data_IF_916492317269
#
_entry.id   IF_916492317269
#
_cell.length_a   1.000
_cell.length_b   1.000
_cell.length_c   1.000
_cell.angle_alpha   90.00
_cell.angle_beta   90.00
_cell.angle_gamma   90.00
#
_symmetry.space_group_name_H-M   'P 1'
#
loop_
_entity.id
_entity.type
_entity.pdbx_description
1 polymer ?
#
# COMPACT_ATOMS: atom_id res chain seq x y z
N UNK A 1 19.89 1.90 -0.99
CA UNK A 1 20.87 2.01 -0.18
C UNK A 1 20.75 1.86 1.47
N UNK A 2 19.89 0.54 1.66
CA UNK A 2 19.66 -0.42 2.90
C UNK A 2 19.67 0.44 4.22
N UNK A 3 18.75 1.40 4.00
CA UNK A 3 18.38 1.84 5.05
C UNK A 3 17.18 1.54 5.89
N UNK A 4 17.40 1.22 7.60
CA UNK A 4 15.75 0.74 8.16
C UNK A 4 14.86 1.44 7.93
N UNK A 5 14.05 1.21 8.37
CA UNK A 5 12.90 1.87 8.80
C UNK A 5 13.28 2.20 10.61
N UNK A 6 12.93 3.28 11.06
CA UNK A 6 12.50 3.75 12.51
C UNK A 6 11.52 4.02 12.93
N UNK A 7 11.10 3.90 14.37
CA UNK A 7 9.97 4.16 14.98
C UNK A 7 10.09 6.14 14.66
N UNK A 8 8.62 6.59 14.99
CA UNK A 8 8.49 7.59 14.33
C UNK A 8 9.42 8.37 15.68
N UNK A 9 10.58 9.51 14.70
CA UNK A 9 11.13 10.39 15.93
C UNK A 9 10.24 11.10 17.32
N UNK A 10 8.85 11.48 16.60
CA UNK A 10 8.20 12.57 17.43
C UNK A 10 7.56 11.77 18.61
N UNK A 11 7.49 10.31 18.20
CA UNK A 11 6.61 9.44 19.71
C UNK A 11 7.72 9.61 21.05
N UNK A 12 6.92 9.49 21.88
CA UNK A 12 7.47 9.14 23.38
C UNK A 12 8.76 8.25 23.04
N UNK A 13 10.02 8.18 23.95
CA UNK A 13 10.43 6.81 24.10
C UNK A 13 9.56 6.03 24.78
N UNK A 14 9.85 4.89 24.33
CA UNK A 14 9.03 3.39 25.07
C UNK A 14 8.86 3.03 26.25
N UNK A 15 9.45 3.88 27.15
CA UNK A 15 9.75 3.67 28.48
C UNK A 15 8.09 4.81 28.94
N UNK A 16 7.69 5.46 28.18
CA UNK A 16 6.89 6.71 28.46
C UNK A 16 5.72 6.58 27.81
N UNK A 17 5.73 5.37 26.89
CA UNK A 17 4.39 5.31 26.46
C UNK A 17 3.06 4.87 27.24
N UNK A 18 2.06 5.34 27.22
CA UNK A 18 1.26 4.36 28.08
C UNK A 18 0.42 2.87 27.97
N UNK A 19 0.47 2.43 28.84
CA UNK A 19 -0.33 0.65 28.93
C UNK A 19 -0.43 0.73 27.43
N UNK A 20 -1.96 1.00 26.84
CA UNK A 20 -2.34 0.72 25.80
C UNK A 20 -1.95 0.47 24.86
N UNK A 21 -0.73 0.93 24.84
CA UNK A 21 0.43 0.63 23.49
C UNK A 21 1.48 -1.11 23.65
N UNK A 22 1.31 -0.80 25.40
CA UNK A 22 1.64 -2.77 25.23
C UNK A 22 0.57 -3.68 24.93
N UNK A 23 -0.54 -3.19 24.98
CA UNK A 23 -1.33 -4.24 24.14
C UNK A 23 -0.84 -4.84 23.39
N UNK A 24 -1.75 -6.61 23.32
CA UNK A 24 -1.41 -7.42 22.40
C UNK A 24 -2.06 -7.54 21.37
N UNK A 25 -1.54 -7.87 19.95
CA UNK A 25 -2.43 -7.47 19.24
C UNK A 25 -1.71 -8.73 18.32
N UNK A 26 -2.76 -9.50 17.79
CA UNK A 26 -2.69 -10.52 16.23
C UNK A 26 -3.52 -10.48 15.70
N UNK A 27 -2.71 -10.86 14.31
CA UNK A 27 -2.75 -10.32 13.21
C UNK A 27 -2.82 -12.24 12.16
N UNK A 28 -4.05 -12.12 11.23
CA UNK A 28 -3.43 -13.74 10.93
C UNK A 28 -3.58 -13.45 9.35
N UNK A 29 -2.45 -14.42 8.95
CA UNK A 29 -1.90 -14.56 7.66
C UNK A 29 -0.54 -13.12 7.10
N UNK A 30 0.44 -13.67 7.12
CA UNK A 30 1.41 -12.89 6.55
C UNK A 30 0.89 -12.01 4.98
N UNK A 31 0.60 -11.67 4.55
CA UNK A 31 -0.14 -10.93 3.43
C UNK A 31 0.22 -9.68 3.18
N UNK A 32 -0.39 -8.80 2.18
CA UNK A 32 -0.29 -7.36 2.22
C UNK A 32 -0.90 -6.91 3.40
N UNK A 33 -2.36 -7.52 3.30
CA UNK A 33 -3.13 -6.51 4.28
C UNK A 33 -2.44 -6.33 5.97
N UNK A 34 -1.89 -7.33 6.28
CA UNK A 34 -2.08 -8.16 7.24
C UNK A 34 -0.40 -7.24 7.52
N UNK A 35 0.81 -7.61 6.36
CA UNK A 35 2.11 -6.57 6.34
C UNK A 35 1.56 -5.02 7.19
N UNK A 36 0.59 -4.58 5.47
CA UNK A 36 -0.09 -2.78 6.07
C UNK A 36 -0.64 -2.72 7.50
N UNK A 37 -1.22 -3.28 7.99
CA UNK A 37 -1.55 -3.36 8.88
C UNK A 37 -1.21 -3.54 10.28
N UNK A 38 0.19 -4.31 10.45
CA UNK A 38 0.87 -4.70 11.35
C UNK A 38 1.96 -3.57 11.26
N UNK A 39 2.28 -2.76 10.45
CA UNK A 39 2.96 -1.50 9.72
C UNK A 39 2.98 -0.27 10.47
N UNK A 40 1.22 -0.07 10.13
CA UNK A 40 0.33 1.41 10.67
C UNK A 40 0.76 1.52 12.04
N UNK A 41 0.14 -0.09 12.79
CA UNK A 41 0.08 -0.19 14.12
C UNK A 41 1.71 0.31 14.96
N UNK A 42 2.24 -0.60 14.56
CA UNK A 42 3.95 -0.01 14.72
C UNK A 42 4.18 1.49 14.98
N UNK A 43 4.04 1.89 13.73
CA UNK A 43 4.45 3.30 13.26
C UNK A 43 3.88 4.28 14.84
N UNK A 44 2.19 4.02 14.93
CA UNK A 44 1.94 4.25 16.11
C UNK A 44 1.94 4.16 17.47
N UNK A 45 3.03 3.41 17.68
CA UNK A 45 3.77 2.99 19.20
C UNK A 45 3.31 1.82 19.52
N UNK A 46 2.45 0.71 18.84
CA UNK A 46 2.22 -0.47 19.64
C UNK A 46 3.37 -1.52 19.45
N UNK A 47 3.20 -1.88 20.52
CA UNK A 47 5.13 -2.85 20.81
C UNK A 47 4.88 -4.22 20.80
N UNK A 48 3.55 -4.59 21.21
CA UNK A 48 3.18 -5.92 21.09
C UNK A 48 2.18 -6.66 19.77
N UNK A 49 2.80 -6.61 18.87
CA UNK A 49 2.53 -6.73 17.71
C UNK A 49 2.85 -8.50 16.85
N UNK A 50 2.17 -8.95 17.18
CA UNK A 50 2.21 -10.78 16.42
C UNK A 50 1.59 -10.95 14.98
N UNK A 51 2.15 -11.41 13.74
CA UNK A 51 1.46 -11.95 12.86
C UNK A 51 1.34 -13.71 12.54
N UNK A 52 0.38 -14.18 12.55
CA UNK A 52 0.33 -15.52 12.56
C UNK A 52 0.04 -16.45 11.22
N UNK A 53 1.25 -17.03 10.00
CA UNK A 53 1.09 -17.14 9.44
C UNK A 53 0.93 -18.52 9.35
N UNK A 54 0.14 -19.19 8.23
CA UNK A 54 -0.13 -20.79 7.83
C UNK A 54 1.01 -21.49 7.79
N UNK A 55 1.52 -20.67 6.65
CA UNK A 55 2.92 -21.38 5.76
C UNK A 55 4.35 -21.26 6.37
N UNK A 56 5.08 -21.58 5.43
CA UNK A 56 6.25 -21.46 6.31
C UNK A 56 6.86 -20.70 5.34
N UNK A 57 6.60 -19.95 4.63
CA UNK A 57 6.89 -18.46 4.27
C UNK A 57 6.10 -17.39 4.35
N UNK A 58 6.40 -16.42 4.70
CA UNK A 58 5.68 -14.65 4.36
C UNK A 58 5.28 -13.85 3.17
N UNK A 59 4.15 -12.92 3.35
CA UNK A 59 4.24 -12.77 2.13
C UNK A 59 3.14 -12.41 0.82
N UNK A 60 2.49 -13.61 1.43
CA UNK A 60 0.88 -14.19 1.19
C UNK A 60 1.17 -14.30 -0.39
N UNK A 61 -0.10 -14.13 -1.45
CA UNK A 61 0.53 -14.55 -2.73
C UNK A 61 1.91 -13.44 -3.39
N UNK A 62 1.95 -12.35 -3.14
CA UNK A 62 2.86 -11.60 -3.75
C UNK A 62 4.50 -12.74 -3.98
N UNK A 63 4.47 -13.73 -2.53
CA UNK A 63 5.44 -14.69 -2.82
C UNK A 63 5.20 -15.90 -3.12
N UNK A 64 3.82 -16.38 -3.00
CA UNK A 64 3.47 -17.64 -3.36
C UNK A 64 2.83 -17.68 -4.64
N UNK A 65 1.99 -16.77 -5.48
CA UNK A 65 1.41 -17.00 -6.50
C UNK A 65 1.57 -15.71 -7.85
N UNK A 66 2.30 -15.03 -7.66
CA UNK A 66 3.18 -14.12 -8.55
C UNK A 66 4.08 -14.28 -8.99
N UNK A 67 4.27 -14.37 -10.14
CA UNK A 67 5.14 -15.11 -10.48
C UNK A 67 6.99 -14.11 -10.33
N UNK A 68 7.83 -14.94 -10.16
CA UNK A 68 9.03 -14.03 -10.05
C UNK A 68 9.64 -13.21 -11.00
N UNK A 69 9.22 -13.19 -12.46
CA UNK A 69 9.36 -12.68 -13.64
C UNK A 69 8.77 -11.31 -13.49
N UNK A 70 7.63 -10.94 -12.55
CA UNK A 70 6.90 -9.84 -12.65
C UNK A 70 7.11 -9.72 -10.88
N UNK A 71 7.35 -10.10 -10.57
CA UNK A 71 7.41 -9.59 -8.75
C UNK A 71 8.86 -10.28 -8.31
N UNK A 72 10.15 -9.94 -7.92
CA UNK A 72 10.80 -10.31 -7.15
C UNK A 72 10.96 -10.82 -5.91
N UNK A 73 11.30 -11.92 -5.49
CA UNK A 73 11.29 -12.12 -4.39
C UNK A 73 12.04 -11.22 -3.04
N UNK A 74 12.87 -10.92 -3.32
CA UNK A 74 13.57 -9.77 -2.44
C UNK A 74 13.09 -8.92 -2.39
N UNK A 75 11.98 -8.26 -3.54
CA UNK A 75 11.08 -6.84 -3.34
C UNK A 75 10.37 -7.10 -1.82
N UNK A 76 9.32 -8.58 -2.39
CA UNK A 76 8.46 -8.87 -0.88
C UNK A 76 8.96 -8.81 0.45
N UNK A 77 10.65 -9.60 0.78
CA UNK A 77 11.65 -9.91 1.28
C UNK A 77 11.86 -8.32 2.29
N UNK A 78 12.39 -7.54 1.21
CA UNK A 78 12.54 -5.59 1.52
C UNK A 78 11.21 -5.17 2.48
N UNK A 79 10.51 -5.43 1.42
CA UNK A 79 9.35 -4.83 2.88
C UNK A 79 8.78 -5.39 4.16
N UNK A 80 8.82 -6.63 3.98
CA UNK A 80 8.86 -7.31 5.70
C UNK A 80 10.38 -6.80 6.31
N UNK A 81 11.60 -6.77 5.79
CA UNK A 81 12.04 -6.56 6.83
C UNK A 81 11.95 -4.95 7.41
N UNK A 82 11.52 -3.93 6.69
CA UNK A 82 11.30 -2.96 6.80
C UNK A 82 9.83 -2.70 8.07
N UNK A 83 8.93 -3.43 7.77
CA UNK A 83 8.03 -3.59 8.89
C UNK A 83 8.00 -3.86 10.43
N UNK A 84 9.16 -5.34 9.93
CA UNK A 84 10.40 -6.06 11.30
C UNK A 84 11.28 -4.83 12.07
N UNK A 85 11.59 -3.43 10.95
CA UNK A 85 12.56 -3.05 11.58
C UNK A 85 12.11 -1.91 12.87
N UNK A 86 10.52 -2.54 12.84
CA UNK A 86 9.37 -1.67 13.96
C UNK A 86 9.11 -2.69 14.96
N UNK A 87 9.42 -3.66 15.08
CA UNK A 87 9.59 -4.56 16.10
C UNK A 87 8.18 -5.70 16.01
N UNK A 88 7.85 -5.79 15.02
CA UNK A 88 6.58 -6.49 14.65
C UNK A 88 7.52 -8.17 14.50
N UNK A 89 6.72 -8.84 15.37
CA UNK A 89 6.69 -10.34 15.25
C UNK A 89 6.09 -11.49 14.17
N UNK A 90 6.70 -12.42 13.24
CA UNK A 90 6.29 -13.03 12.74
C UNK A 90 6.37 -14.33 13.07
N UNK A 91 5.64 -15.30 13.38
CA UNK A 91 5.37 -16.55 13.52
C UNK A 91 4.79 -17.54 12.61
N UNK A 92 5.50 -18.06 11.95
CA UNK A 92 5.00 -19.49 10.85
C UNK A 92 4.55 -20.52 11.26
N UNK A 93 4.00 -21.00 10.34
CA UNK A 93 3.37 -22.56 11.17
C UNK A 93 2.16 -22.68 12.11
N UNK A 94 1.50 -21.43 11.63
CA UNK A 94 0.11 -20.86 12.35
C UNK A 94 -0.65 -20.68 12.17
N UNK A 95 -1.74 -21.64 12.40
CA UNK A 95 -2.59 -21.41 11.34
C UNK A 95 -4.15 -21.10 11.85
N UNK A 96 -4.85 -20.25 11.42
CA UNK A 96 -6.32 -20.30 12.12
C UNK A 96 -7.11 -21.27 11.78
N UNK A 97 -7.62 -22.04 13.03
CA UNK A 97 -8.50 -23.46 13.27
C UNK A 97 -8.68 -23.90 13.87
N UNK A 98 -9.32 -24.33 14.51
CA UNK A 98 -10.73 -24.90 15.38
C UNK A 98 -9.64 -25.95 16.49
N UNK A 99 -8.50 -26.19 15.74
CA UNK A 99 -7.56 -26.90 16.83
C UNK A 99 -6.59 -26.68 17.37
N UNK A 100 -6.16 -25.25 16.40
CA UNK A 100 -5.25 -24.31 16.71
C UNK A 100 -5.40 -23.22 17.23
N UNK A 101 -6.02 -22.25 16.75
CA UNK A 101 -6.29 -20.42 16.92
C UNK A 101 -7.26 -20.66 16.77
N UNK A 102 -8.26 -20.07 17.41
CA UNK A 102 -9.33 -19.40 17.51
C UNK A 102 -9.75 -18.09 18.42
N UNK A 103 -10.60 -16.77 17.39
CA UNK A 103 -10.84 -16.06 17.97
C UNK A 103 -10.95 -16.26 19.58
N UNK A 104 -11.41 -16.96 20.06
CA UNK A 104 -12.09 -17.62 21.73
C UNK A 104 -10.67 -17.73 22.07
N UNK A 105 -9.57 -18.63 21.73
CA UNK A 105 -8.45 -18.44 22.11
C UNK A 105 -7.45 -17.60 22.22
N UNK A 106 -7.58 -16.86 21.53
CA UNK A 106 -6.84 -15.35 21.57
C UNK A 106 -7.08 -14.59 22.61
N UNK A 107 -8.69 -14.64 22.71
CA UNK A 107 -9.53 -13.82 24.02
C UNK A 107 -9.22 -14.00 25.11
N UNK A 108 -8.57 -15.42 25.28
CA UNK A 108 -8.85 -16.21 26.25
C UNK A 108 -6.87 -16.20 26.56
N UNK A 109 -5.76 -16.14 25.95
CA UNK A 109 -4.41 -15.38 25.99
C UNK A 109 -3.83 -13.89 26.01
N UNK A 110 -5.60 -12.97 26.28
CA UNK A 110 -5.60 -11.71 26.61
C UNK A 110 -5.49 -10.85 25.28
N UNK A 111 -5.27 -11.40 24.16
CA UNK A 111 -4.89 -10.18 22.75
C UNK A 111 -6.23 -9.31 22.76
N UNK A 112 -6.32 -7.87 22.90
CA UNK A 112 -6.76 -6.74 22.38
C UNK A 112 -7.65 -7.13 21.58
N UNK A 113 -7.06 -7.02 20.49
CA UNK A 113 -7.50 -6.92 19.17
C UNK A 113 -6.85 -8.26 17.80
N UNK A 114 -7.50 -8.45 17.14
CA UNK A 114 -7.54 -9.46 16.06
C UNK A 114 -7.38 -8.52 14.70
N UNK A 115 -6.91 -9.02 13.75
CA UNK A 115 -6.90 -8.54 12.67
C UNK A 115 -6.90 -10.08 11.76
N UNK A 116 -7.86 -9.91 10.63
CA UNK A 116 -8.23 -11.51 10.29
C UNK A 116 -7.55 -10.93 8.60
N UNK A 117 -6.62 -10.93 7.96
CA UNK A 117 -6.24 -10.73 6.76
C UNK A 117 -5.58 -12.06 6.05
N UNK A 118 -6.37 -13.16 5.95
CA UNK A 118 -5.53 -15.10 6.14
C UNK A 118 -5.68 -15.08 3.84
N UNK A 119 -7.11 -13.85 3.79
CA UNK A 119 -6.70 -13.69 2.22
C UNK A 119 -8.03 -15.02 1.40
N UNK A 120 -8.10 -15.50 0.39
CA UNK A 120 -9.08 -16.63 -0.18
C UNK A 120 -8.08 -18.08 -0.11
N UNK A 121 -7.75 -18.78 1.07
CA UNK A 121 -6.87 -19.94 0.73
C UNK A 121 -7.00 -20.89 -0.08
N UNK A 122 -8.38 -21.30 -0.49
CA UNK A 122 -9.35 -22.47 -1.10
C UNK A 122 -9.12 -21.99 -2.79
N UNK A 123 -8.79 -23.11 -3.49
CA UNK A 123 -9.03 -22.55 -4.76
C UNK A 123 -10.58 -22.84 -5.75
N UNK A 124 -11.38 -22.06 -6.27
CA UNK A 124 -12.39 -22.84 -6.81
C UNK A 124 -12.47 -23.63 -8.00
N UNK A 125 -13.31 -24.82 -7.24
CA UNK A 125 -13.31 -26.31 -8.19
C UNK A 125 -14.29 -26.63 -8.88
N UNK A 126 -14.50 -26.99 -10.09
CA UNK A 126 -15.69 -27.62 -10.90
C UNK A 126 -15.39 -29.08 -10.62
N UNK A 127 -17.12 -29.43 -10.89
CA UNK A 127 -17.25 -31.11 -10.39
C UNK A 127 -16.72 -31.86 -11.31
N UNK A 128 -16.60 -30.86 -12.83
CA UNK A 128 -15.82 -31.94 -14.27
C UNK A 128 -14.63 -32.31 -13.72
N UNK A 129 -13.84 -31.77 -13.42
CA UNK A 129 -12.62 -32.00 -12.42
C UNK A 129 -12.03 -33.06 -11.42
N UNK A 130 -13.17 -33.56 -11.40
CA UNK A 130 -13.55 -34.30 -9.29
C UNK A 130 -12.17 -35.55 -10.10
N UNK A 131 -11.94 -36.02 -9.31
CA UNK A 131 -11.06 -36.99 -9.01
C UNK A 131 -9.38 -36.92 -10.32
N UNK A 132 -9.32 -35.88 -10.43
CA UNK A 132 -8.16 -35.27 -11.37
C UNK A 132 -7.24 -35.19 -11.00
N UNK A 133 -5.82 -35.26 -10.85
CA UNK A 133 -4.53 -35.53 -10.34
C UNK A 133 -3.78 -35.15 -11.04
N UNK A 134 -2.86 -34.41 -10.70
CA UNK A 134 -1.57 -33.95 -10.60
C UNK A 134 -0.50 -34.15 -11.78
N UNK A 135 -0.42 -35.63 -11.52
CA UNK A 135 0.23 -37.19 -12.69
C UNK A 135 -0.81 -36.71 -13.72
N UNK A 136 -1.70 -36.80 -13.79
CA UNK A 136 -2.55 -36.45 -15.08
C UNK A 136 -2.61 -35.38 -15.82
N UNK A 137 -1.84 -34.73 -15.26
CA UNK A 137 -1.57 -33.15 -15.91
C UNK A 137 -2.74 -32.36 -15.03
N UNK A 138 -3.82 -32.34 -14.42
CA UNK A 138 -4.50 -31.89 -14.00
C UNK A 138 -4.08 -30.92 -12.58
N UNK A 139 -4.43 -29.62 -12.22
CA UNK A 139 -3.55 -28.12 -11.42
C UNK A 139 -4.92 -27.26 -11.38
N UNK A 140 -5.37 -27.00 -10.55
CA UNK A 140 -5.60 -25.69 -9.52
C UNK A 140 -4.27 -24.64 -9.64
N UNK A 141 -5.07 -23.00 -9.81
CA UNK A 141 -3.63 -22.26 -10.00
C UNK A 141 -3.42 -22.37 -8.14
N UNK A 142 -3.52 -22.43 -7.49
CA UNK A 142 -3.32 -22.69 -6.13
C UNK A 142 -2.17 -23.94 -5.73
N UNK A 143 -2.24 -25.12 -6.72
CA UNK A 143 -1.42 -25.78 -7.07
C UNK A 143 -0.17 -25.80 -7.87
N UNK A 144 -0.60 -25.40 -9.09
CA UNK A 144 0.78 -24.44 -10.11
C UNK A 144 1.33 -23.69 -9.74
N UNK A 145 0.91 -22.65 -8.96
CA UNK A 145 1.91 -21.12 -9.11
C UNK A 145 2.82 -21.69 -8.28
N UNK A 146 2.26 -22.04 -6.67
CA UNK A 146 3.38 -22.18 -5.63
C UNK A 146 4.24 -23.11 -6.01
N UNK A 147 4.18 -24.37 -6.75
CA UNK A 147 5.09 -25.06 -7.43
C UNK A 147 6.33 -24.21 -8.38
N UNK A 148 5.53 -23.63 -8.97
CA UNK A 148 6.73 -22.69 -9.88
C UNK A 148 7.06 -21.58 -8.99
N UNK A 149 6.88 -21.02 -8.04
CA UNK A 149 6.69 -19.84 -6.93
C UNK A 149 8.24 -20.52 -5.77
N UNK A 150 8.29 -22.14 -5.65
CA UNK A 150 9.06 -22.63 -5.54
C UNK A 150 10.33 -22.73 -5.82
N UNK A 151 10.21 -23.46 -7.12
CA UNK A 151 11.13 -23.62 -8.04
C UNK A 151 11.78 -22.19 -8.75
N UNK A 152 10.87 -21.06 -8.67
CA UNK A 152 11.89 -19.93 -9.08
C UNK A 152 12.46 -18.52 -8.25
N UNK A 153 12.45 -18.85 -6.99
CA UNK A 153 11.85 -18.27 -6.00
C UNK A 153 13.11 -17.94 -4.95
N UNK A 154 14.51 -17.46 -5.36
CA UNK A 154 15.45 -18.29 -3.65
C UNK A 154 15.59 -17.35 -2.73
N UNK A 155 14.98 -18.16 -2.06
CA UNK A 155 15.01 -17.64 -0.28
C UNK A 155 13.41 -18.12 -0.04
N UNK A 156 12.82 -18.03 -1.03
CA UNK A 156 11.07 -18.54 -0.30
C UNK A 156 10.71 -19.90 0.73
N UNK A 157 11.53 -20.77 0.10
CA UNK A 157 11.52 -22.47 0.62
C UNK A 157 13.04 -22.49 1.05
N UNK A 158 13.12 -23.31 2.16
CA UNK A 158 14.94 -23.57 2.72
C UNK A 158 14.78 -25.27 1.30
N UNK A 159 13.63 -25.64 0.77
CA UNK A 159 13.49 -26.84 -0.01
C UNK A 159 14.33 -26.29 -1.40
N UNK A 160 14.96 -27.07 -2.34
CA UNK A 160 15.45 -26.98 -3.73
C UNK A 160 14.16 -27.97 -4.45
N UNK A 161 13.14 -26.93 -4.94
CA UNK A 161 12.27 -27.22 -5.31
C UNK A 161 12.33 -27.40 -7.07
N UNK A 162 12.32 -28.43 -7.75
CA UNK A 162 12.22 -28.58 -9.14
C UNK A 162 11.02 -27.75 -9.80
N UNK A 163 11.42 -26.86 -10.78
CA UNK A 163 10.19 -26.33 -11.78
C UNK A 163 9.45 -27.86 -11.96
N UNK A 164 8.41 -27.47 -12.23
CA UNK A 164 6.86 -28.28 -12.46
C UNK A 164 7.36 -29.03 -13.87
N UNK A 165 7.83 -30.24 -14.47
CA UNK A 165 8.10 -30.19 -15.95
C UNK A 165 6.37 -30.75 -16.59
N UNK A 166 6.13 -29.63 -17.23
CA UNK A 166 4.68 -29.66 -18.28
C UNK A 166 5.53 -29.63 -19.81
N UNK A 167 4.93 -30.28 -20.31
CA UNK A 167 5.23 -30.51 -21.74
C UNK A 167 4.11 -30.30 -22.74
N UNK A 168 3.95 -30.58 -23.72
CA UNK A 168 3.02 -30.32 -24.77
C UNK A 168 2.22 -29.27 -24.79
N UNK A 169 0.69 -29.35 -25.12
CA UNK A 169 -0.32 -28.71 -25.39
C UNK A 169 -0.59 -28.26 -23.35
N UNK A 170 -1.07 -26.99 -22.97
CA UNK A 170 -1.42 -26.73 -22.03
C UNK A 170 -2.34 -26.07 -22.52
N UNK A 171 -3.83 -26.23 -21.37
CA UNK A 171 -5.11 -25.37 -21.31
C UNK A 171 -4.84 -24.73 -20.20
N UNK A 172 -5.31 -22.86 -20.37
CA UNK A 172 -5.41 -22.61 -18.82
C UNK A 172 -7.51 -22.38 -18.77
N UNK A 173 -7.55 -22.62 -17.90
CA UNK A 173 -9.06 -22.07 -17.92
C UNK A 173 -9.37 -20.66 -17.13
N UNK A 174 -9.67 -19.77 -17.73
CA UNK A 174 -9.98 -18.30 -16.83
C UNK A 174 -9.63 -17.00 -17.88
N UNK A 175 -9.98 -15.98 -17.39
CA UNK A 175 -9.67 -14.88 -17.96
C UNK A 175 -9.38 -13.25 -16.55
N UNK A 176 -8.65 -13.75 -15.77
CA UNK A 176 -8.39 -12.59 -14.91
C UNK A 176 -6.95 -13.30 -14.50
N UNK A 177 -6.19 -12.38 -13.92
CA UNK A 177 -4.47 -12.44 -13.29
C UNK A 177 -4.29 -14.00 -13.35
N UNK A 178 -4.63 -14.74 -12.20
CA UNK A 178 -4.42 -15.57 -12.02
C UNK A 178 -4.07 -16.73 -13.71
N UNK A 179 -5.20 -16.96 -14.36
CA UNK A 179 -5.03 -17.32 -15.44
C UNK A 179 -3.75 -16.99 -16.58
N UNK A 180 -3.52 -15.97 -16.86
CA UNK A 180 -2.70 -15.06 -17.50
C UNK A 180 -1.19 -15.23 -16.70
N UNK A 181 -1.27 -15.37 -15.34
CA UNK A 181 0.12 -16.07 -14.65
C UNK A 181 -0.10 -17.70 -14.59
N UNK A 182 -0.69 -18.20 -14.80
CA UNK A 182 -0.48 -19.61 -15.21
C UNK A 182 -0.23 -20.06 -16.55
N UNK A 183 -0.71 -18.98 -17.61
CA UNK A 183 -0.47 -19.41 -19.28
C UNK A 183 1.20 -19.19 -19.29
N UNK A 184 1.60 -17.36 -18.65
CA UNK A 184 2.55 -17.23 -18.76
C UNK A 184 4.28 -18.19 -18.28
N UNK A 185 3.58 -18.59 -16.97
CA UNK A 185 4.39 -19.75 -15.91
C UNK A 185 4.64 -21.20 -16.68
N UNK A 186 3.56 -21.35 -17.53
CA UNK A 186 3.37 -22.62 -17.98
C UNK A 186 4.31 -22.82 -19.19
N UNK A 187 5.17 -21.78 -19.58
CA UNK A 187 6.11 -21.60 -20.74
C UNK A 187 7.17 -21.77 -20.00
N UNK A 188 7.71 -21.44 -18.76
CA UNK A 188 8.78 -21.80 -18.21
C UNK A 188 9.22 -23.30 -17.72
N UNK A 189 8.28 -23.74 -17.61
CA UNK A 189 7.94 -25.06 -16.76
C UNK A 189 7.94 -25.93 -18.28
N UNK A 190 8.35 -25.21 -19.81
CA UNK A 190 8.75 -26.18 -20.81
C UNK A 190 7.64 -26.56 -21.69
N UNK A 191 6.13 -25.86 -21.90
CA UNK A 191 5.30 -25.64 -22.12
C UNK A 191 5.25 -25.51 -23.82
N UNK A 192 5.15 -26.23 -24.84
CA UNK A 192 5.32 -26.13 -26.16
C UNK A 192 4.17 -25.36 -26.50
N UNK A 193 2.92 -25.16 -26.42
CA UNK A 193 1.83 -23.87 -26.38
C UNK A 193 1.11 -24.00 -25.24
N UNK A 194 0.35 -23.00 -24.98
CA UNK A 194 -0.61 -22.54 -24.25
C UNK A 194 -1.89 -21.80 -24.62
N UNK A 195 -2.80 -22.47 -24.71
CA UNK A 195 -4.27 -21.87 -25.12
C UNK A 195 -4.90 -21.28 -23.69
N UNK A 196 -5.27 -19.96 -23.44
CA UNK A 196 -5.85 -19.40 -22.45
C UNK A 196 -7.69 -19.22 -23.16
N UNK A 197 -8.44 -20.17 -22.25
CA UNK A 197 -9.58 -20.66 -22.41
C UNK A 197 -10.64 -19.68 -21.97
N UNK A 198 -11.77 -19.13 -22.10
CA UNK A 198 -12.72 -18.34 -21.39
C UNK A 198 -14.17 -18.46 -21.26
N UNK A 199 -15.01 -18.18 -21.11
CA UNK A 199 -16.23 -18.58 -21.43
C UNK A 199 -17.01 -17.55 -21.95
N UNK A 200 -16.55 -16.44 -21.45
CA UNK A 200 -17.23 -15.41 -22.57
C UNK A 200 -16.51 -14.70 -23.69
N UNK A 201 -16.96 -13.35 -24.02
CA UNK A 201 -16.01 -12.87 -24.94
C UNK A 201 -14.88 -11.93 -24.97
N UNK A 202 -13.96 -11.42 -25.30
CA UNK A 202 -12.45 -10.86 -25.57
C UNK A 202 -13.24 -9.71 -24.53
N UNK A 203 -14.32 -9.23 -24.99
CA UNK A 203 -14.58 -7.81 -24.10
C UNK A 203 -14.90 -8.37 -22.92
N UNK A 204 -14.72 -9.30 -22.11
CA UNK A 204 -15.43 -9.70 -21.05
C UNK A 204 -13.90 -10.36 -19.63
N UNK A 205 -12.75 -9.96 -20.84
CA UNK A 205 -11.45 -10.40 -19.72
C UNK A 205 -11.34 -9.48 -18.57
N UNK A 206 -11.16 -9.72 -17.28
CA UNK A 206 -10.60 -9.34 -16.57
C UNK A 206 -9.38 -8.75 -15.74
N UNK A 207 -8.61 -9.20 -16.54
CA UNK A 207 -7.17 -8.89 -15.93
C UNK A 207 -6.85 -7.86 -16.99
N UNK A 208 -6.04 -6.51 -16.65
CA UNK A 208 -5.66 -5.35 -17.36
C UNK A 208 -5.21 -5.88 -18.77
N UNK A 209 -5.74 -4.32 -20.14
CA UNK A 209 -4.76 -5.11 -21.05
C UNK A 209 -3.60 -5.64 -21.01
N UNK A 210 -2.56 -4.59 -19.97
CA UNK A 210 -1.11 -4.82 -20.21
C UNK A 210 -0.69 -6.36 -19.53
N UNK A 211 -1.26 -7.05 -19.14
CA UNK A 211 -1.64 -8.33 -18.50
C UNK A 211 -1.68 -9.25 -19.60
N UNK A 212 -2.28 -8.94 -20.39
CA UNK A 212 -3.50 -9.59 -21.63
C UNK A 212 -1.97 -9.37 -22.62
N UNK A 213 -1.28 -8.11 -23.05
CA UNK A 213 -0.68 -8.05 -23.68
C UNK A 213 0.76 -8.51 -24.27
N UNK A 214 1.13 -8.82 -23.01
CA UNK A 214 2.22 -9.60 -22.61
C UNK A 214 2.62 -11.28 -22.47
N UNK A 215 1.24 -11.55 -22.52
CA UNK A 215 1.12 -13.14 -23.09
C UNK A 215 0.52 -13.59 -24.29
N UNK A 216 -0.39 -12.24 -24.98
CA UNK A 216 -1.09 -13.01 -26.21
C UNK A 216 -0.58 -12.29 -26.95
N UNK A 217 -0.27 -10.84 -27.16
CA UNK A 217 0.09 -9.93 -28.38
C UNK A 217 2.10 -10.05 -28.39
N UNK A 218 2.42 -10.79 -27.01
CA UNK A 218 4.21 -11.24 -27.08
C UNK A 218 4.01 -12.89 -27.97
N UNK A 219 3.00 -13.02 -28.28
CA UNK A 219 3.13 -14.69 -28.81
C UNK A 219 3.37 -15.58 -28.06
N UNK A 220 2.85 -15.96 -26.91
CA UNK A 220 3.30 -16.77 -25.36
C UNK A 220 1.83 -17.60 -25.57
N UNK A 221 1.08 -17.00 -25.55
CA UNK A 221 -0.46 -17.84 -25.61
C UNK A 221 -1.00 -17.47 -26.29
N UNK A 222 -2.03 -18.74 -27.04
CA UNK A 222 -3.16 -18.64 -27.96
C UNK A 222 -4.82 -18.07 -26.94
N UNK A 223 -5.04 -17.19 -27.14
CA UNK A 223 -6.55 -16.89 -26.74
C UNK A 223 -7.28 -17.47 -27.25
N UNK A 224 -8.54 -18.36 -26.69
CA UNK A 224 -9.58 -18.98 -27.40
C UNK A 224 -11.20 -18.75 -26.39
N UNK A 225 -11.98 -18.99 -27.21
CA UNK A 225 -13.09 -18.30 -26.78
C UNK A 225 -14.40 -19.90 -27.02
N UNK A 226 -14.29 -20.18 -26.02
CA UNK A 226 -15.17 -21.89 -26.30
C UNK A 226 -16.97 -21.05 -26.71
N UNK A 227 -16.86 -21.84 -28.28
CA UNK A 227 -18.13 -21.35 -28.63
C UNK A 227 -19.60 -21.66 -27.90
N UNK A 228 -20.39 -20.54 -28.42
CA UNK A 228 -21.20 -20.12 -27.90
C UNK A 228 -22.52 -21.36 -27.28
N UNK A 229 -22.24 -21.40 -26.02
CA UNK A 229 -23.00 -22.32 -25.62
C UNK A 229 -24.71 -21.83 -25.77
N UNK A 230 -25.53 -22.29 -26.94
CA UNK A 230 -26.41 -21.91 -26.72
C UNK A 230 -27.38 -21.54 -25.32
N UNK A 231 -27.58 -20.08 -25.62
CA UNK A 231 -28.77 -19.46 -24.30
C UNK A 231 -30.00 -20.02 -24.44
N UNK A 232 -30.28 -21.58 -23.80
CA UNK A 232 -31.06 -21.25 -23.02
C UNK A 232 -31.60 -20.23 -21.64
N UNK A 233 -32.65 -19.81 -21.79
CA UNK A 233 -32.83 -18.31 -20.64
C UNK A 233 -32.43 -19.05 -19.15
N UNK A 234 -31.23 -19.23 -19.01
CA UNK A 234 -30.83 -19.47 -17.15
C UNK A 234 -31.30 -18.02 -17.34
N UNK A 235 -31.94 -17.94 -15.99
CA UNK A 235 -31.79 -16.65 -14.55
C UNK A 235 -30.42 -16.41 -14.70
N UNK A 236 -30.14 -14.90 -15.11
CA UNK A 236 -29.04 -14.30 -14.72
C UNK A 236 -28.10 -14.83 -13.67
N UNK A 237 -27.45 -16.09 -13.57
CA UNK A 237 -26.76 -16.39 -12.77
C UNK A 237 -25.47 -15.80 -12.03
N UNK A 238 -25.88 -14.48 -11.34
CA UNK A 238 -25.23 -13.90 -10.34
C UNK A 238 -23.35 -14.56 -10.24
N UNK A 239 -22.52 -14.38 -10.22
CA UNK A 239 -21.14 -14.93 -10.40
C UNK A 239 -21.18 -14.96 -8.62
N UNK A 240 -21.34 -16.00 -8.38
CA UNK A 240 -21.00 -16.54 -6.86
C UNK A 240 -19.91 -16.60 -6.23
N UNK A 241 -19.25 -15.35 -5.57
CA UNK A 241 -17.96 -15.79 -4.65
C UNK A 241 -17.94 -16.47 -3.93
N UNK A 242 -16.34 -17.44 -3.77
CA UNK A 242 -16.54 -18.61 -2.88
C UNK A 242 -16.64 -18.05 -1.67
N UNK A 243 -17.42 -18.39 -0.81
CA UNK A 243 -17.11 -18.54 0.72
C UNK A 243 -15.44 -19.20 1.50
N UNK A 244 -15.13 -18.39 2.80
CA UNK A 244 -14.08 -19.71 3.02
C UNK A 244 -14.88 -20.74 3.85
N UNK A 245 -14.01 -21.85 4.01
CA UNK A 245 -14.39 -22.99 4.59
C UNK A 245 -15.04 -23.18 5.25
N UNK A 246 -15.76 -23.62 5.90
CA UNK A 246 -16.75 -24.38 7.15
C UNK A 246 -15.25 -24.61 8.66
N UNK A 247 -14.44 -24.86 8.46
CA UNK A 247 -13.37 -25.11 9.45
C UNK A 247 -13.05 -23.86 10.09
N UNK A 248 -12.84 -22.81 8.92
CA UNK A 248 -12.19 -21.52 8.96
C UNK A 248 -13.27 -20.60 10.01
N UNK A 249 -15.00 -21.38 9.41
CA UNK A 249 -15.95 -20.29 9.47
C UNK A 249 -15.94 -20.33 11.03
N UNK A 250 -15.63 -21.68 11.42
CA UNK A 250 -15.61 -21.91 12.99
C UNK A 250 -14.53 -21.44 13.78
N UNK A 251 -13.17 -21.40 13.29
CA UNK A 251 -12.24 -20.50 14.09
C UNK A 251 -12.56 -19.29 14.36
N UNK A 252 -13.47 -18.66 13.66
CA UNK A 252 -14.14 -17.07 13.31
C UNK A 252 -15.35 -17.06 14.02
N UNK A 253 -15.65 -18.00 14.62
CA UNK A 253 -16.93 -17.62 15.44
C UNK A 253 -16.65 -16.83 16.65
N UNK A 254 -17.43 -15.93 17.12
CA UNK A 254 -18.79 -15.92 16.44
C UNK A 254 -19.13 -14.66 15.51
N UNK A 255 -18.10 -14.65 14.61
CA UNK A 255 -18.18 -12.98 13.67
C UNK A 255 -19.59 -13.43 12.74
N UNK A 256 -20.39 -12.62 12.48
CA UNK A 256 -21.15 -12.66 11.43
C UNK A 256 -20.59 -12.93 9.56
N UNK A 257 -21.13 -13.42 9.00
CA UNK A 257 -20.80 -13.72 7.69
C UNK A 257 -21.82 -13.01 7.13
N UNK A 258 -21.41 -12.69 5.69
CA UNK A 258 -22.75 -12.04 4.74
C UNK A 258 -22.55 -13.70 3.40
N UNK A 259 -23.41 -12.99 2.76
CA UNK A 259 -24.72 -14.12 1.67
C UNK A 259 -23.65 -14.63 0.79
N UNK A 260 -22.07 -14.24 0.47
CA UNK A 260 -21.17 -14.88 0.00
C UNK A 260 -20.62 -16.09 0.66
N UNK A 261 -20.97 -16.40 2.30
CA UNK A 261 -19.59 -16.58 3.32
C UNK A 261 -18.49 -16.41 3.39
N UNK A 262 -18.32 -14.79 3.42
CA UNK A 262 -17.47 -13.66 3.72
C UNK A 262 -17.23 -13.43 5.24
N UNK A 263 -16.49 -13.11 5.82
CA UNK A 263 -16.56 -12.06 7.47
C UNK A 263 -17.25 -10.60 6.89
N UNK A 264 -18.36 -10.54 7.11
CA UNK A 264 -18.92 -9.14 7.34
C UNK A 264 -18.15 -7.88 8.14
N UNK A 265 -17.90 -6.70 7.27
CA UNK A 265 -17.27 -5.92 8.19
C UNK A 265 -18.10 -4.36 7.61
N UNK A 266 -17.97 -3.46 8.63
CA UNK A 266 -18.44 -1.86 8.23
C UNK A 266 -17.02 -1.46 6.93
N UNK A 267 -17.60 -0.89 6.12
CA UNK A 267 -16.58 -0.50 4.68
C UNK A 267 -15.24 0.95 5.30
N UNK A 268 -16.16 1.30 6.31
CA UNK A 268 -15.38 2.63 6.78
C UNK A 268 -14.37 2.10 7.22
N UNK A 269 -14.62 1.00 8.69
CA UNK A 269 -13.66 1.25 9.98
C UNK A 269 -12.93 -0.63 9.82
N UNK A 270 -13.82 -1.17 8.54
CA UNK A 270 -12.86 -2.83 8.86
C UNK A 270 -13.13 -3.34 10.07
N UNK A 271 -14.26 -3.26 10.56
CA UNK A 271 -14.58 -3.71 11.72
C UNK A 271 -15.70 -4.89 11.71
N UNK A 272 -15.35 -6.33 12.47
CA UNK A 272 -16.68 -6.85 12.16
C UNK A 272 -17.59 -7.08 13.39
N UNK A 273 -18.71 -7.69 13.07
CA UNK A 273 -19.87 -7.60 14.08
C UNK A 273 -19.42 -7.70 16.07
N UNK A 274 -17.84 -8.45 15.71
CA UNK A 274 -17.04 -8.34 16.92
C UNK A 274 -16.52 -7.45 17.01
N UNK A 275 -16.05 -6.13 18.30
CA UNK A 275 -15.76 -4.95 18.03
C UNK A 275 -14.33 -5.00 18.23
N UNK A 276 -13.67 -6.05 18.63
CA UNK A 276 -11.93 -6.23 18.91
C UNK A 276 -11.78 -6.83 17.83
N UNK A 277 -12.43 -7.34 16.83
CA UNK A 277 -12.30 -8.27 15.42
C UNK A 277 -12.51 -7.82 13.93
N UNK A 278 -11.20 -7.57 13.33
CA UNK A 278 -11.08 -6.68 12.30
C UNK A 278 -10.81 -7.39 10.93
N UNK A 279 -11.21 -6.86 9.92
CA UNK A 279 -10.55 -7.92 8.62
C UNK A 279 -10.56 -7.26 7.47
N UNK A 280 -9.56 -7.46 6.83
CA UNK A 280 -9.55 -7.08 5.48
C UNK A 280 -8.77 -7.80 4.37
N UNK A 281 -8.18 -7.29 3.13
CA UNK A 281 -7.81 -7.73 1.87
C UNK A 281 -8.42 -8.94 1.59
N UNK A 282 -8.12 -9.62 -0.10
CA UNK A 282 -9.45 -10.52 -0.37
C UNK A 282 -10.19 -11.60 0.63
N UNK A 283 -10.09 -11.77 1.89
CA UNK A 283 -10.60 -12.15 2.93
C UNK A 283 -12.40 -11.55 2.89
N UNK A 284 -12.26 -9.74 2.85
CA UNK A 284 -13.32 -9.53 2.73
C UNK A 284 -14.59 -9.56 1.42
N UNK A 285 -13.12 -10.18 0.46
CA UNK A 285 -13.73 -10.24 -1.02
C UNK A 285 -14.35 -8.70 -1.62
N UNK A 286 -14.04 -7.21 -1.02
CA UNK A 286 -14.01 -5.89 -2.12
C UNK A 286 -12.81 -5.75 -2.44
N UNK A 287 -11.68 -5.96 -2.36
CA UNK A 287 -10.18 -5.94 -2.65
C UNK A 287 -10.34 -6.99 -3.66
N UNK A 288 -9.12 -6.89 -4.80
CA UNK A 288 -9.19 -7.55 -6.01
C UNK A 288 -7.50 -7.33 -6.32
N UNK A 289 -7.14 -6.21 -5.63
CA UNK A 289 -5.27 -5.91 -6.03
C UNK A 289 -4.74 -5.68 -4.62
N UNK A 290 -3.51 -5.82 -4.69
CA UNK A 290 -2.49 -5.98 -3.54
C UNK A 290 -2.44 -4.52 -2.86
N UNK A 291 -2.76 -3.07 -4.15
CA UNK A 291 -3.09 -2.12 -3.11
C UNK A 291 -4.36 -1.93 -2.28
N UNK A 292 -5.35 -2.08 -2.61
CA UNK A 292 -6.70 -2.05 -2.14
C UNK A 292 -6.44 -3.06 -1.23
N UNK A 293 -5.56 -4.34 -1.08
CA UNK A 293 -5.53 -5.55 0.32
C UNK A 293 -4.44 -4.72 1.17
N UNK A 294 -3.89 -3.53 1.00
CA UNK A 294 -2.57 -2.79 1.44
C UNK A 294 -3.71 -1.57 2.30
N UNK A 295 -4.81 -1.14 1.61
CA UNK A 295 -5.33 0.00 2.37
C UNK A 295 -5.86 -0.12 2.96
N UNK A 296 -7.00 -2.01 3.01
CA UNK A 296 -7.70 -2.43 3.93
C UNK A 296 -7.10 -2.22 5.34
N UNK A 297 -6.02 -2.81 4.95
CA UNK A 297 -4.87 -2.61 6.57
C UNK A 297 -4.78 -1.82 6.77
N UNK A 298 -4.55 -0.72 6.23
CA UNK A 298 -4.23 0.68 6.53
C UNK A 298 -5.52 1.29 7.07
N UNK A 299 -6.35 1.16 6.92
CA UNK A 299 -7.60 1.41 7.49
C UNK A 299 -8.14 1.25 8.25
N UNK A 300 -8.07 -0.56 8.60
CA UNK A 300 -8.39 -0.72 10.14
C UNK A 300 -7.57 -0.56 10.96
N UNK A 301 -6.13 -0.42 10.53
CA UNK A 301 -5.30 0.25 11.66
C UNK A 301 -5.63 1.25 12.63
N UNK A 302 -6.25 2.03 12.07
CA UNK A 302 -6.67 3.58 12.59
C UNK A 302 -7.92 3.41 13.50
N UNK A 303 -8.81 2.35 13.35
CA UNK A 303 -9.66 1.70 14.17
C UNK A 303 -9.80 0.66 14.85
N UNK A 304 -8.75 -0.33 14.50
CA UNK A 304 -7.74 -1.13 15.95
C UNK A 304 -7.36 0.11 16.97
N UNK A 305 -6.57 1.14 16.43
CA UNK A 305 -5.90 1.99 17.36
C UNK A 305 -7.06 2.59 18.46
N UNK A 306 -8.05 3.35 17.44
CA UNK A 306 -9.40 3.89 18.41
C UNK A 306 -9.78 2.77 19.33
N UNK A 307 -9.94 1.65 18.70
CA UNK A 307 -10.68 0.36 20.11
C UNK A 307 -9.96 0.85 21.24
N UNK A 308 -8.48 -0.02 20.66
CA UNK A 308 -8.01 -0.27 21.81
C UNK A 308 -7.26 1.08 22.92
N UNK A 309 -7.28 1.88 22.60
CA UNK A 309 -7.33 3.04 23.14
C UNK A 309 -8.51 3.60 23.96
N UNK A 310 -9.71 3.60 23.92
CA UNK A 310 -10.78 3.49 24.25
C UNK A 310 -10.98 2.34 25.45
N UNK A 311 -10.23 0.87 25.21
CA UNK A 311 -10.62 0.08 25.96
C UNK A 311 -9.82 0.70 27.69
N UNK A 312 -8.67 0.78 27.12
CA UNK A 312 -7.77 1.65 28.30
C UNK A 312 -8.23 3.18 29.19
N UNK A 313 -9.51 3.39 28.15
CA UNK A 313 -10.03 4.71 28.74
C UNK A 313 -9.43 6.03 28.28
N UNK A 314 -9.01 6.12 26.81
CA UNK A 314 -7.97 6.98 26.34
C UNK A 314 -8.80 7.07 24.71
N UNK A 315 -8.94 8.79 24.61
CA UNK A 315 -9.58 9.32 23.52
C UNK A 315 -8.57 9.50 22.38
N UNK A 316 -8.87 9.42 20.85
CA UNK A 316 -8.19 9.57 20.23
C UNK A 316 -8.72 10.68 18.94
N UNK A 317 -7.75 11.58 18.36
CA UNK A 317 -8.31 12.61 17.58
C UNK A 317 -9.38 12.31 16.36
N UNK A 318 -10.71 13.35 16.27
CA UNK A 318 -11.74 12.47 15.61
C UNK A 318 -10.90 12.31 14.10
N UNK A 319 -10.28 13.31 13.65
CA UNK A 319 -9.58 13.29 12.28
C UNK A 319 -8.70 12.29 12.13
N UNK A 320 -7.67 11.07 11.27
CA UNK A 320 -7.18 10.44 11.51
C UNK A 320 -5.85 11.10 11.00
N UNK A 321 -4.55 9.89 11.57
CA UNK A 321 -3.46 10.90 12.38
C UNK A 321 -2.74 9.66 11.86
N UNK A 322 -2.90 8.59 11.15
CA UNK A 322 -1.88 7.78 10.55
C UNK A 322 -0.24 8.22 10.31
N UNK A 323 0.59 7.86 11.42
CA UNK A 323 1.80 8.72 11.20
C UNK A 323 2.70 8.08 9.73
N UNK A 324 4.16 8.94 9.23
CA UNK A 324 4.85 8.60 7.99
C UNK A 324 5.64 7.48 8.40
N UNK A 325 6.34 7.41 7.46
CA UNK A 325 7.45 6.83 6.99
C UNK A 325 8.51 7.29 7.23
N UNK A 326 9.17 6.71 8.18
CA UNK A 326 10.50 7.67 9.00
C UNK A 326 12.23 6.20 9.19
N UNK A 327 13.23 6.92 8.38
CA UNK A 327 14.87 6.39 8.60
C UNK A 327 15.76 7.13 9.07
N UNK A 328 16.87 6.72 9.22
CA UNK A 328 17.74 7.26 10.20
C UNK A 328 18.29 8.92 9.18
N UNK A 329 17.94 8.88 7.57
CA UNK A 329 17.83 10.25 7.07
C UNK A 329 17.01 11.30 7.57
N UNK A 330 15.77 10.87 8.12
CA UNK A 330 15.13 12.09 8.28
C UNK A 330 15.62 12.58 9.85
N UNK A 331 16.70 12.18 10.51
CA UNK A 331 16.85 12.64 12.10
C UNK A 331 18.53 13.58 11.19
N UNK A 332 18.67 14.03 10.02
CA UNK A 332 20.01 14.36 9.39
C UNK A 332 19.85 15.95 9.98
N UNK A 333 20.68 16.59 10.52
CA UNK A 333 20.68 17.89 10.92
C UNK A 333 21.43 19.00 9.97
N UNK A 334 19.85 19.47 8.98
CA UNK A 334 20.13 20.33 8.26
C UNK A 334 20.47 22.01 8.07
N UNK A 335 20.23 22.20 9.40
CA UNK A 335 20.71 23.58 9.77
C UNK A 335 22.14 24.29 9.39
N UNK A 336 21.85 25.32 9.38
CA UNK A 336 23.06 26.00 9.07
C UNK A 336 23.21 27.82 10.18
N UNK A 337 24.00 28.10 10.30
CA UNK A 337 23.92 29.68 11.04
C UNK A 337 25.16 30.32 9.86
N UNK A 338 24.95 31.82 9.30
CA UNK A 338 25.35 32.64 8.41
C UNK A 338 24.89 33.91 8.93
N UNK A 339 26.22 34.90 8.96
CA UNK A 339 26.12 35.96 9.42
C UNK A 339 25.14 36.45 10.94
N UNK A 340 25.28 35.53 12.00
CA UNK A 340 24.65 35.28 13.36
C UNK A 340 23.28 35.23 13.38
N UNK A 341 22.62 34.50 11.69
CA UNK A 341 21.10 33.86 11.91
C UNK A 341 21.51 33.01 12.17
N UNK A 342 20.08 32.39 12.37
CA UNK A 342 20.32 30.51 12.61
C UNK A 342 18.90 30.45 11.46
N UNK A 343 18.98 29.66 10.56
CA UNK A 343 18.11 28.69 9.79
C UNK A 343 18.07 27.55 9.43
N UNK A 344 16.91 27.05 9.97
CA UNK A 344 16.05 25.68 9.90
C UNK A 344 16.41 24.46 9.50
N UNK A 345 16.84 25.12 7.71
CA UNK A 345 17.30 24.56 6.79
C UNK A 345 17.88 25.90 5.70
N UNK A 346 18.69 25.51 4.85
CA UNK A 346 19.34 26.80 4.14
C UNK A 346 18.50 26.69 2.77
N UNK A 347 17.28 26.29 2.48
CA UNK A 347 16.50 26.19 1.14
C UNK A 347 15.64 27.72 1.55
N UNK A 348 15.96 28.61 0.65
CA UNK A 348 14.30 30.04 0.96
C UNK A 348 14.06 30.60 -0.65
N UNK A 349 12.84 31.09 0.16
CA UNK A 349 12.47 32.06 -1.50
C UNK A 349 13.36 33.13 -1.74
N UNK A 350 13.34 33.14 -3.09
CA UNK A 350 13.81 34.68 -3.53
C UNK A 350 13.15 36.08 -3.33
N UNK A 351 13.73 37.02 -3.75
CA UNK A 351 12.82 38.16 -3.94
C UNK A 351 12.56 37.79 -5.23
N UNK A 352 10.98 37.34 -5.36
CA UNK A 352 10.52 37.39 -7.09
C UNK A 352 9.22 37.20 -6.87
N UNK A 353 8.45 36.33 -8.17
CA UNK A 353 7.41 36.12 -7.91
C UNK A 353 6.51 35.21 -7.28
N UNK A 354 8.02 34.35 -6.64
CA UNK A 354 6.95 33.27 -5.70
C UNK A 354 6.44 34.36 -4.24
N UNK A 355 7.12 35.19 -3.78
CA UNK A 355 7.38 36.42 -2.42
C UNK A 355 6.16 37.15 -3.45
N UNK A 356 5.19 37.41 -4.44
CA UNK A 356 4.58 38.87 -4.56
C UNK A 356 3.73 39.45 -3.72
N UNK A 357 3.66 38.29 -2.56
CA UNK A 357 2.77 38.49 -1.56
C UNK A 357 2.95 37.86 -0.19
N UNK A 358 2.50 38.67 0.71
CA UNK A 358 2.42 37.48 2.57
C UNK A 358 2.11 36.65 2.61
N UNK A 359 0.55 36.78 1.95
CA UNK A 359 0.01 35.34 1.87
C UNK A 359 0.59 34.15 1.10
N UNK A 360 1.68 34.36 0.42
CA UNK A 360 2.45 33.24 -0.39
C UNK A 360 3.58 32.81 0.81
N UNK A 361 4.33 33.78 1.53
CA UNK A 361 5.72 33.82 2.04
C UNK A 361 4.92 32.73 3.58
N UNK A 362 4.03 33.06 4.29
CA UNK A 362 3.50 32.45 5.19
C UNK A 362 2.88 31.08 4.55
N UNK A 363 2.45 30.88 3.78
CA UNK A 363 2.19 29.11 3.17
C UNK A 363 3.89 28.52 2.58
N UNK A 364 4.73 29.26 2.38
CA UNK A 364 6.08 28.50 2.42
C UNK A 364 6.51 28.40 3.88
N UNK A 365 6.12 29.09 4.40
CA UNK A 365 6.79 28.87 6.02
C UNK A 365 5.73 27.79 6.87
N UNK A 366 4.41 27.35 6.68
CA UNK A 366 4.07 26.50 6.77
C UNK A 366 4.31 25.14 6.24
N UNK A 367 4.75 25.47 4.94
CA UNK A 367 5.43 23.85 4.10
C UNK A 367 6.92 24.03 4.48
N UNK A 368 7.62 24.64 5.20
CA UNK A 368 8.58 23.95 5.93
C UNK A 368 9.79 24.72 5.13
N UNK A 369 9.83 26.09 4.00
CA UNK A 369 10.76 27.09 3.58
C UNK A 369 11.68 27.45 5.02
N UNK A 370 13.11 27.34 5.17
CA UNK A 370 13.99 28.25 6.52
C UNK A 370 13.94 29.43 6.35
N UNK A 371 14.03 30.28 4.73
CA UNK A 371 13.87 31.53 4.77
C UNK A 371 13.09 32.32 3.75
N UNK A 372 12.97 33.31 3.69
CA UNK A 372 11.98 33.91 2.42
C UNK A 372 12.17 35.51 2.84
N UNK A 373 12.84 36.13 1.73
CA UNK A 373 12.72 37.43 0.85
C UNK A 373 11.47 38.39 0.44
N UNK A 374 11.32 39.29 0.85
CA UNK A 374 10.01 40.07 0.66
C UNK A 374 10.15 40.32 -0.92
N UNK A 375 9.06 41.08 -1.78
CA UNK A 375 9.97 41.12 -3.05
C UNK A 375 10.10 42.89 -3.00
N UNK A 376 11.16 42.95 -3.60
CA UNK A 376 12.09 44.36 -3.52
C UNK A 376 10.82 45.34 -3.47
N UNK A 377 10.67 46.16 -2.55
CA UNK A 377 10.15 47.45 -2.41
C UNK A 377 10.93 48.49 -2.12
N UNK A 378 9.88 49.57 -2.60
CA UNK A 378 10.73 50.94 -2.46
C UNK A 378 9.69 51.78 -1.51
N UNK A 379 9.91 53.09 -1.35
CA UNK A 379 9.26 54.13 -0.77
C UNK A 379 8.15 54.94 -1.66
N UNK A 380 7.52 55.30 -0.74
CA UNK A 380 6.01 55.65 -1.98
C UNK A 380 6.48 56.62 -3.04
N UNK A 381 7.53 57.41 -3.01
CA UNK A 381 7.68 58.13 -3.91
C UNK A 381 8.44 57.46 -5.54
N UNK A 382 8.74 56.09 -5.24
CA UNK A 382 9.30 55.24 -6.28
C UNK A 382 8.35 54.40 -6.63
N UNK A 383 7.01 54.67 -6.11
CA UNK A 383 6.06 53.67 -6.94
C UNK A 383 6.01 53.19 -8.34
N UNK A 384 6.10 51.76 -8.61
CA UNK A 384 5.82 51.33 -9.89
C UNK A 384 4.84 50.62 -10.61
N UNK A 385 4.46 50.39 -11.89
CA UNK A 385 3.37 49.61 -12.34
C UNK A 385 4.12 48.93 -13.56
N UNK A 386 3.66 47.54 -13.39
CA UNK A 386 4.07 46.57 -14.33
C UNK A 386 3.00 46.47 -15.38
N UNK A 387 4.06 46.28 -16.73
CA UNK A 387 3.55 45.66 -17.95
C UNK A 387 2.76 44.67 -18.35
N UNK A 388 2.31 43.99 -19.01
CA UNK A 388 1.67 42.10 -19.10
C UNK A 388 1.68 42.86 -20.92
N UNK A 389 2.04 41.51 -21.71
CA UNK A 389 3.10 40.15 -20.98
C UNK A 389 4.38 40.54 -20.57
N UNK A 390 4.73 39.84 -19.45
CA UNK A 390 6.16 40.34 -18.65
C UNK A 390 7.01 39.24 -18.15
N UNK A 391 6.27 37.85 -18.11
CA UNK A 391 7.47 36.63 -17.92
C UNK A 391 6.77 35.74 -19.02
N UNK A 392 7.76 35.00 -19.28
CA UNK A 392 8.22 34.59 -20.61
C UNK A 392 9.05 32.56 -20.50
N UNK A 393 8.39 32.07 -21.29
CA UNK A 393 8.90 30.20 -21.19
C UNK A 393 10.52 30.56 -21.83
N UNK A 394 11.68 30.23 -21.34
CA UNK A 394 12.60 30.18 -21.80
C UNK A 394 12.84 29.26 -23.17
N UNK A 395 13.53 29.55 -23.91
CA UNK A 395 13.77 29.04 -25.74
C UNK A 395 14.84 28.18 -25.37
N UNK A 396 15.45 28.17 -24.43
CA UNK A 396 16.97 27.89 -24.21
C UNK A 396 17.24 25.81 -23.99
N UNK A 397 16.00 25.43 -24.08
CA UNK A 397 16.05 23.76 -24.47
C UNK A 397 14.76 23.90 -25.54
N UNK A 398 14.82 24.57 -26.14
CA UNK A 398 14.10 24.06 -27.63
C UNK A 398 12.40 24.69 -27.40
N UNK A 399 11.37 23.72 -28.25
CA UNK A 399 10.21 24.09 -27.84
C UNK A 399 9.61 22.79 -26.95
N UNK A 400 10.37 22.69 -25.69
CA UNK A 400 9.71 21.93 -25.23
C UNK A 400 8.79 22.95 -23.83
N UNK A 401 7.56 22.36 -24.59
CA UNK A 401 6.33 23.13 -23.13
C UNK A 401 6.04 21.99 -21.63
N UNK A 402 5.43 22.89 -20.93
CA UNK A 402 5.10 22.02 -19.65
C UNK A 402 5.95 21.87 -18.77
N UNK A 403 6.47 20.87 -17.31
CA UNK A 403 6.99 21.27 -16.62
C UNK A 403 8.47 21.35 -17.03
N UNK A 404 9.31 21.71 -16.07
CA UNK A 404 10.63 21.64 -16.13
C UNK A 404 11.44 22.64 -17.42
N UNK A 405 10.71 23.89 -17.19
CA UNK A 405 11.24 25.13 -17.41
C UNK A 405 12.98 25.36 -17.19
N UNK A 406 13.67 25.36 -18.70
CA UNK A 406 14.68 25.31 -18.40
C UNK A 406 15.25 26.77 -18.07
N UNK A 407 14.32 27.38 -18.74
CA UNK A 407 14.88 29.44 -17.98
C UNK A 407 13.23 30.03 -18.32
N UNK A 408 13.48 30.87 -17.40
CA UNK A 408 12.66 32.05 -17.61
C UNK A 408 13.08 33.41 -18.15
N UNK A 409 12.40 34.17 -18.90
CA UNK A 409 13.04 35.79 -19.03
C UNK A 409 11.85 36.30 -18.31
N UNK A 410 12.13 37.57 -17.93
CA UNK A 410 10.59 38.44 -16.92
C UNK A 410 11.70 39.99 -17.43
N UNK A 411 10.67 40.92 -17.25
CA UNK A 411 10.74 42.26 -17.32
C UNK A 411 10.05 42.51 -16.36
N UNK A 412 9.64 42.10 -15.40
CA UNK A 412 8.95 42.01 -14.20
C UNK A 412 9.90 43.55 -13.46
N UNK A 413 8.90 44.66 -12.75
CA UNK A 413 9.59 45.56 -11.72
C UNK A 413 9.63 44.92 -10.47
N UNK A 414 10.01 46.16 -9.27
CA UNK A 414 9.76 45.96 -8.26
C UNK A 414 7.90 45.75 -7.07
N UNK A 415 7.93 45.38 -6.28
CA UNK A 415 6.86 45.23 -5.54
C UNK A 415 6.38 46.54 -6.07
N UNK A 416 4.38 46.02 -6.90
CA UNK A 416 3.58 47.09 -6.61
C UNK A 416 3.03 47.97 -5.61
N UNK A 417 3.14 46.86 -4.50
CA UNK A 417 2.42 47.21 -3.35
C UNK A 417 3.72 47.81 -2.25
N UNK A 418 3.05 49.15 -1.22
CA UNK A 418 3.63 49.52 -0.58
C UNK A 418 4.65 49.64 0.22
N UNK A 419 5.61 49.80 0.65
CA UNK A 419 6.66 49.70 1.80
C UNK A 419 5.76 49.50 3.12
N UNK A 420 4.66 50.12 3.53
CA UNK A 420 3.50 50.12 4.72
C UNK A 420 3.58 48.47 4.83
N UNK A 421 2.48 47.97 3.60
CA UNK A 421 2.36 46.55 3.30
C UNK A 421 3.32 45.68 3.74
N UNK A 422 4.54 46.01 3.29
CA UNK A 422 5.45 44.88 3.72
C UNK A 422 6.24 45.05 4.96
N UNK A 423 6.34 46.18 5.63
CA UNK A 423 6.76 46.51 6.79
C UNK A 423 5.87 45.78 7.70
N UNK A 424 4.62 45.93 7.60
CA UNK A 424 3.10 45.21 8.59
C UNK A 424 3.64 43.87 8.35
N UNK A 425 3.74 43.60 6.93
CA UNK A 425 3.29 41.64 6.63
C UNK A 425 5.00 41.44 7.47
N UNK A 426 6.03 41.91 7.74
CA UNK A 426 7.21 41.44 8.50
C UNK A 426 6.82 41.37 9.67
N UNK A 427 6.27 42.08 10.19
CA UNK A 427 6.06 41.79 11.29
C UNK A 427 4.96 40.86 11.27
N UNK A 428 4.00 40.73 10.88
CA UNK A 428 2.89 39.73 10.96
C UNK A 428 4.10 37.90 11.05
N UNK A 429 5.24 37.99 10.11
CA UNK A 429 5.31 37.29 9.42
C UNK A 429 6.20 36.69 10.83
N UNK A 430 7.31 37.66 11.46
CA UNK A 430 7.71 37.33 12.85
C UNK A 430 7.47 36.89 14.30
N UNK A 431 6.05 37.94 13.83
CA UNK A 431 5.19 37.10 14.98
C UNK A 431 4.75 35.78 14.93
N UNK A 432 4.14 34.91 14.09
CA UNK A 432 3.65 33.82 13.62
C UNK A 432 5.19 32.81 13.88
N UNK A 433 6.03 33.04 12.79
CA UNK A 433 6.77 31.86 12.94
C UNK A 433 8.92 32.67 12.99
N UNK A 434 8.59 32.86 14.53
CA UNK A 434 9.51 33.18 15.45
C UNK A 434 11.05 32.81 14.26
N UNK A 435 10.94 31.36 13.87
CA UNK A 435 12.16 30.53 13.52
C UNK A 435 12.59 30.80 12.39
N UNK A 436 11.76 30.94 11.49
CA UNK A 436 12.11 31.44 9.68
C UNK A 436 12.06 32.69 9.51
N UNK A 437 13.62 32.42 9.05
CA UNK A 437 14.32 34.06 8.75
C UNK A 437 13.35 34.78 7.46
N UNK A 438 12.72 35.87 7.99
CA UNK A 438 12.21 37.04 6.61
C UNK A 438 13.54 38.15 6.98
N UNK A 439 14.11 37.97 5.18
CA UNK A 439 14.84 38.97 4.98
C UNK A 439 14.58 40.43 4.12
N UNK A 440 14.19 41.36 4.83
CA UNK A 440 13.80 42.50 4.23
C UNK A 440 14.74 43.21 2.74
#
# INVERSE_FOLDING_TARGET
MSIPQIRNPSLPPPEKMSEAYSAKIALFGAGPASISCASFLARLGYSDITIFEKQEYVGGLSTSEIPQFRLPYDVVNFEIELMKDLGVKIICGKSLSVNEMTLSTLKEKGYKAAFIGIGLPEPNKDAIFQGLTQDQGFYTSKDFLPLVAKGSKAGMCACHSPLPSIRGVVIVLGAGDTAFDCATSALRCGARRVFIVFRKGFVNIRAVPEEVEVTVSGGHATALQTGRQSETPQKKRKEKKKGIENFLKEALSPIKFNRWGLPEVDPETMQTSEAWVFAGGDVVGLANTTVESVNDGKQASWYIHKYVQSQYGASVSAKPELPLFYTPIDLVDISVEMAGLKFINPFGLASATPATSTSMIRRAFEAGWGFALTKTFSLDKDIVTNVSPRIIRGTTSGPMYGPGQSSFLNIELISEKTAAYWCQSVTELKADFPDNVSVI
#
